data_IF_393560128205
#
_entry.id   IF_393560128205
#
_cell.length_a   1.000
_cell.length_b   1.000
_cell.length_c   1.000
_cell.angle_alpha   90.00
_cell.angle_beta   90.00
_cell.angle_gamma   90.00
#
_symmetry.space_group_name_H-M   'P 1'
#
loop_
_entity.id
_entity.type
_entity.pdbx_description
1 polymer ?
#
# COMPACT_ATOMS: atom_id res chain seq x y z
N UNK A 1 -5.87 -4.45 5.35
CA UNK A 1 -5.60 -4.29 6.75
C UNK A 1 -6.36 -5.22 8.08
N UNK A 2 -5.33 -5.62 8.82
CA UNK A 2 -5.86 -6.74 9.89
C UNK A 2 -5.80 -5.78 10.98
N UNK A 3 -6.43 -6.35 12.31
CA UNK A 3 -6.25 -5.60 13.67
C UNK A 3 -5.16 -6.53 14.33
N UNK A 4 -4.01 -5.41 15.26
CA UNK A 4 -2.76 -6.45 15.20
C UNK A 4 -2.20 -5.53 16.73
N UNK A 5 -3.53 -6.56 17.78
CA UNK A 5 -3.78 -5.98 19.37
C UNK A 5 -4.47 -4.53 18.58
N UNK A 6 -4.03 -3.30 20.05
CA UNK A 6 -4.65 -2.17 19.89
C UNK A 6 -4.44 -1.32 18.59
N UNK A 7 -3.55 -1.98 17.63
CA UNK A 7 -3.45 -1.09 16.49
C UNK A 7 -3.75 -1.88 14.98
N UNK A 8 -3.63 -0.87 14.11
CA UNK A 8 -4.08 -1.54 12.82
C UNK A 8 -2.66 -2.05 11.99
N UNK A 9 -2.94 -3.08 11.21
CA UNK A 9 -1.70 -3.70 10.31
C UNK A 9 -1.92 -3.40 8.70
N UNK A 10 -1.23 -2.89 7.62
CA UNK A 10 -0.87 -3.34 6.49
C UNK A 10 -0.37 -4.44 6.26
N UNK A 11 -1.27 -5.64 5.40
CA UNK A 11 0.21 -6.33 4.94
C UNK A 11 0.26 -6.37 3.48
N UNK A 12 1.07 -6.13 2.33
CA UNK A 12 1.11 -6.43 1.53
C UNK A 12 0.53 -7.71 0.78
N UNK A 13 -0.07 -7.86 -0.25
CA UNK A 13 0.03 -8.91 -0.80
C UNK A 13 0.17 -9.43 -1.51
N UNK A 14 1.42 -8.58 -2.19
CA UNK A 14 2.62 -8.93 -3.48
C UNK A 14 3.83 -9.60 -2.71
N UNK A 15 4.02 -8.81 -1.35
CA UNK A 15 5.46 -9.53 -1.22
C UNK A 15 5.86 -9.20 0.24
N UNK A 16 4.66 -9.54 1.19
CA UNK A 16 4.67 -9.81 2.71
C UNK A 16 4.66 -8.37 3.33
N UNK A 17 5.09 -7.39 2.92
CA UNK A 17 5.93 -5.86 3.38
C UNK A 17 4.38 -5.73 4.64
N UNK A 18 4.95 -5.27 5.66
CA UNK A 18 4.32 -4.96 6.80
C UNK A 18 3.70 -3.33 7.15
N UNK A 19 2.80 -2.65 7.67
CA UNK A 19 2.89 -1.11 8.11
C UNK A 19 2.21 -1.11 9.51
N UNK A 20 2.28 -1.12 10.29
CA UNK A 20 1.77 -0.87 11.61
C UNK A 20 1.13 0.38 12.08
N UNK A 21 0.30 0.82 11.89
CA UNK A 21 -0.66 2.07 12.32
C UNK A 21 -0.17 2.73 13.43
N UNK A 22 0.49 3.55 13.96
CA UNK A 22 0.09 3.81 15.66
C UNK A 22 -1.07 4.05 16.07
N UNK A 23 -2.16 3.44 15.46
CA UNK A 23 -3.30 4.33 16.00
C UNK A 23 -4.42 2.88 15.82
N UNK A 24 -5.63 2.85 16.92
CA UNK A 24 -7.03 2.58 16.94
C UNK A 24 -7.67 2.13 16.77
N UNK A 25 -7.88 3.68 15.83
CA UNK A 25 -9.03 3.68 14.74
C UNK A 25 -9.02 3.39 13.08
N UNK A 26 -9.58 2.28 12.85
CA UNK A 26 -9.10 1.99 11.44
C UNK A 26 -9.25 3.15 10.67
N UNK A 27 -10.56 3.82 10.17
CA UNK A 27 -10.63 4.91 9.26
C UNK A 27 -8.85 5.55 9.47
N UNK A 28 -8.70 6.01 10.69
CA UNK A 28 -6.96 6.99 10.70
C UNK A 28 -6.03 6.07 10.27
N UNK A 29 -6.23 4.83 10.68
CA UNK A 29 -5.11 3.86 9.91
C UNK A 29 -5.12 3.66 8.39
N UNK A 30 -6.12 3.31 7.62
CA UNK A 30 -6.10 3.67 5.81
C UNK A 30 -5.73 4.91 5.71
N UNK A 31 -6.00 6.39 6.71
CA UNK A 31 -5.57 7.27 5.78
C UNK A 31 -3.87 7.22 5.97
N UNK A 32 -3.67 7.02 7.55
CA UNK A 32 -2.13 6.88 7.54
C UNK A 32 -1.32 5.87 6.97
N UNK A 33 -1.61 4.77 6.19
CA UNK A 33 -1.08 3.95 5.41
C UNK A 33 -1.17 4.88 4.00
N UNK A 34 -1.94 5.52 3.56
CA UNK A 34 -2.09 5.83 2.19
C UNK A 34 -1.33 6.94 2.22
N UNK A 35 -1.11 7.65 3.06
CA UNK A 35 -0.24 8.69 3.19
C UNK A 35 1.27 8.44 3.23
N UNK A 36 1.02 7.32 3.80
CA UNK A 36 2.65 6.21 3.71
C UNK A 36 2.78 5.57 2.20
N UNK A 37 1.88 5.75 1.30
CA UNK A 37 2.06 5.32 -0.33
C UNK A 37 1.52 4.02 -0.59
N UNK A 38 1.08 3.66 0.63
CA UNK A 38 -0.02 1.95 0.14
C UNK A 38 -1.17 2.38 -0.59
N UNK A 39 -1.36 1.27 -1.50
CA UNK A 39 -2.49 1.34 -1.99
C UNK A 39 -3.56 0.19 -1.43
N UNK A 40 -4.36 0.71 -1.26
CA UNK A 40 -5.89 0.00 -0.83
C UNK A 40 -7.08 0.10 -2.18
N UNK A 41 -6.90 -1.35 -3.40
CA UNK A 41 -7.67 -1.34 -4.15
C UNK A 41 -8.58 -2.79 -4.61
N UNK A 42 -7.95 -3.30 -5.33
CA UNK A 42 -8.47 -4.94 -5.21
C UNK A 42 -7.49 -5.83 -4.59
N UNK A 43 -6.13 -4.73 -4.40
CA UNK A 43 -4.47 -5.36 -3.82
C UNK A 43 -4.63 -4.46 -2.88
N UNK A 44 -4.20 -4.85 -1.43
CA UNK A 44 -3.59 -4.04 -0.33
C UNK A 44 -1.80 -4.02 -1.01
N UNK A 45 -1.54 -3.30 -1.62
CA UNK A 45 0.11 -3.08 -2.29
C UNK A 45 1.16 -2.26 -1.18
N UNK A 46 1.73 -2.21 -0.81
CA UNK A 46 2.99 -1.54 -0.58
C UNK A 46 3.48 -0.66 -1.64
N UNK A 47 4.01 0.89 -1.27
CA UNK A 47 4.71 1.73 -1.97
C UNK A 47 5.18 1.05 -3.22
N UNK A 48 6.00 0.54 -2.91
CA UNK A 48 7.31 -0.08 -4.00
C UNK A 48 6.71 -1.50 -4.32
N UNK A 49 5.89 -1.82 -4.58
CA UNK A 49 5.20 -2.85 -5.27
C UNK A 49 3.58 -2.35 -6.23
N UNK A 50 2.74 -1.21 -5.55
CA UNK A 50 2.16 -0.19 -6.25
C UNK A 50 2.92 0.46 -7.32
N UNK A 51 4.02 1.33 -6.84
CA UNK A 51 4.83 1.60 -7.75
C UNK A 51 5.08 1.20 -9.18
N UNK A 52 5.31 -0.61 -8.74
CA UNK A 52 6.42 -1.87 -10.20
C UNK A 52 4.82 -2.06 -10.47
N UNK A 53 3.52 -1.81 -10.35
CA UNK A 53 2.38 -2.30 -10.55
C UNK A 53 1.92 -1.07 -12.13
N UNK A 54 2.04 -0.06 -11.34
CA UNK A 54 1.96 1.32 -11.91
C UNK A 54 2.60 1.45 -13.42
N UNK A 55 4.02 1.03 -13.28
CA UNK A 55 4.66 0.82 -14.32
C UNK A 55 4.42 0.00 -15.39
N UNK A 56 4.21 -1.43 -14.64
CA UNK A 56 3.74 -2.60 -15.43
C UNK A 56 2.49 -2.09 -16.47
N UNK A 57 1.29 -1.41 -15.49
CA UNK A 57 0.52 -0.93 -16.94
C UNK A 57 0.70 0.32 -17.20
N UNK A 58 1.28 0.81 -17.14
CA UNK A 58 1.79 2.46 -17.80
C UNK A 58 3.27 1.89 -18.12
N UNK A 59 3.94 1.21 -19.11
CA UNK A 59 5.19 1.17 -19.69
C UNK A 59 5.74 2.67 -20.30
N UNK A 60 6.67 3.23 -19.12
CA UNK A 60 7.35 4.55 -20.13
C UNK A 60 7.90 4.21 -21.67
N UNK A 61 7.10 4.58 -22.02
CA UNK A 61 7.37 4.75 -23.95
C UNK A 61 7.49 6.25 -23.46
N UNK A 62 9.61 5.60 -24.13
CA UNK A 62 10.45 7.20 -24.70
C UNK A 62 9.24 7.54 -25.46
N UNK A 63 9.41 8.85 -25.60
CA UNK A 63 8.53 9.90 -26.90
C UNK A 63 9.45 10.05 -27.91
N UNK A 64 10.84 8.70 -28.26
CA UNK A 64 11.34 8.98 -29.46
C UNK A 64 12.04 7.64 -29.31
N UNK A 65 11.64 6.35 -29.63
CA UNK A 65 12.34 5.29 -30.32
C UNK A 65 11.69 4.61 -31.18
#
# INVERSE_FOLDING_TARGET
>A
MIRAGSVWEARCDRCDHRYRTGTEHRAAAYAAAQIDGWAFNELTLCRSCATTAYHSAHPLTPPDA
#
